data_IF_584663512038
#
_entry.id   IF_584663512038
#
_cell.length_a   1.000
_cell.length_b   1.000
_cell.length_c   1.000
_cell.angle_alpha   90.00
_cell.angle_beta   90.00
_cell.angle_gamma   90.00
#
_symmetry.space_group_name_H-M   'P 1'
#
loop_
_entity.id
_entity.type
_entity.pdbx_description
1 polymer ?
#
# COMPACT_ATOMS: atom_id res chain seq x y z
N UNK A 1 61.14 21.73 -4.68
CA UNK A 1 60.08 20.85 -4.97
C UNK A 1 59.21 19.95 -3.93
N UNK A 2 58.40 21.05 -3.57
CA UNK A 2 57.18 20.65 -2.53
C UNK A 2 56.00 21.39 -2.39
N UNK A 3 56.39 22.31 -2.84
CA UNK A 3 54.80 23.44 -3.10
C UNK A 3 53.77 22.60 -4.31
N UNK A 4 54.24 22.03 -5.39
CA UNK A 4 53.55 21.74 -6.14
C UNK A 4 52.50 20.34 -5.60
N UNK A 5 53.22 19.38 -4.92
CA UNK A 5 52.38 18.42 -4.28
C UNK A 5 51.66 18.56 -3.16
N UNK A 6 51.43 19.87 -2.53
CA UNK A 6 50.76 19.99 -1.78
C UNK A 6 49.29 21.13 -2.77
N UNK A 7 49.26 21.89 -3.79
CA UNK A 7 48.91 22.47 -4.73
C UNK A 7 48.00 20.71 -5.17
N UNK A 8 48.22 20.16 -5.96
CA UNK A 8 47.58 18.63 -6.99
C UNK A 8 46.85 18.01 -5.11
N UNK A 9 47.46 18.16 -3.94
CA UNK A 9 46.50 17.05 -3.27
C UNK A 9 45.45 18.07 -2.79
N UNK A 10 45.78 19.56 -2.61
CA UNK A 10 43.79 20.39 -2.32
C UNK A 10 43.19 20.29 -3.23
N UNK A 11 43.94 20.31 -4.70
CA UNK A 11 42.79 20.41 -5.78
C UNK A 11 41.93 18.91 -6.28
N UNK A 12 42.37 17.76 -5.94
CA UNK A 12 42.17 16.54 -5.85
C UNK A 12 41.11 16.65 -5.03
N UNK A 13 41.36 17.14 -3.52
CA UNK A 13 40.28 16.94 -2.34
C UNK A 13 39.51 18.02 -2.54
N UNK A 14 39.25 19.17 -3.43
CA UNK A 14 38.42 19.70 -3.80
C UNK A 14 37.47 19.34 -5.04
N UNK A 15 38.02 18.57 -5.68
CA UNK A 15 37.15 18.02 -6.42
C UNK A 15 36.32 17.03 -6.39
N UNK A 16 36.93 15.93 -5.18
CA UNK A 16 36.16 15.09 -4.71
C UNK A 16 35.00 15.33 -4.21
N UNK A 17 35.44 16.47 -3.03
CA UNK A 17 33.99 17.41 -2.39
C UNK A 17 33.02 17.71 -3.62
N UNK A 18 33.44 18.77 -4.45
CA UNK A 18 32.24 18.64 -5.62
C UNK A 18 31.96 17.17 -6.37
N UNK A 19 32.55 16.70 -6.37
CA UNK A 19 31.65 15.67 -7.30
C UNK A 19 30.99 14.46 -5.95
N UNK A 20 31.20 14.24 -4.57
CA UNK A 20 30.62 13.76 -3.29
C UNK A 20 29.00 15.11 -3.28
N UNK A 21 29.09 16.15 -3.39
CA UNK A 21 28.39 17.36 -3.23
C UNK A 21 27.05 17.03 -4.79
N UNK A 22 27.65 16.97 -6.06
CA UNK A 22 27.07 16.90 -6.83
C UNK A 22 25.80 15.86 -7.04
N UNK A 23 26.55 14.48 -6.13
CA UNK A 23 25.74 13.01 -6.42
C UNK A 23 24.38 12.94 -5.20
N UNK A 24 25.13 13.82 -4.02
CA UNK A 24 24.07 14.36 -3.32
C UNK A 24 23.16 14.88 -4.01
N UNK A 25 23.13 16.26 -4.77
CA UNK A 25 22.47 16.95 -5.21
C UNK A 25 21.42 16.42 -6.23
N UNK A 26 22.33 15.05 -7.19
CA UNK A 26 21.53 14.11 -8.09
C UNK A 26 20.58 13.18 -7.69
N UNK A 27 21.13 12.99 -6.10
CA UNK A 27 20.13 12.28 -5.27
C UNK A 27 18.49 11.67 -5.70
N UNK A 28 18.46 10.45 -6.16
CA UNK A 28 17.50 10.12 -7.33
C UNK A 28 16.07 10.64 -6.20
N UNK A 29 15.15 10.97 -7.17
CA UNK A 29 13.73 10.88 -5.96
C UNK A 29 13.13 9.42 -6.11
N UNK A 30 13.62 9.41 -4.97
CA UNK A 30 13.37 7.84 -4.05
C UNK A 30 11.91 7.85 -3.97
N UNK A 31 11.28 7.38 -5.29
CA UNK A 31 9.57 6.72 -5.12
C UNK A 31 9.64 5.64 -4.39
N UNK A 32 9.31 6.29 -2.83
CA UNK A 32 8.95 5.38 -2.17
C UNK A 32 7.69 4.40 -2.48
N UNK A 33 8.20 3.58 -2.42
CA UNK A 33 6.86 1.92 -3.35
C UNK A 33 6.00 2.54 -1.83
N UNK A 34 4.80 2.68 -1.59
CA UNK A 34 3.50 2.71 -0.68
C UNK A 34 3.44 1.34 -0.80
N UNK A 35 3.71 0.69 0.62
CA UNK A 35 3.76 -0.74 0.76
C UNK A 35 2.51 -0.66 1.56
N UNK A 36 1.10 -1.30 0.93
CA UNK A 36 -0.01 -1.63 1.66
C UNK A 36 0.05 -2.80 2.39
N UNK A 37 -0.58 -2.69 3.66
CA UNK A 37 -0.91 -3.60 4.65
C UNK A 37 -1.65 -5.23 4.32
N UNK A 38 -1.55 -6.50 4.59
CA UNK A 38 -2.68 -7.19 4.65
C UNK A 38 -3.05 -7.61 3.29
N UNK A 39 -2.00 -7.34 2.10
CA UNK A 39 -2.05 -7.69 1.00
C UNK A 39 -3.05 -7.15 -0.13
N UNK A 40 -3.44 -5.74 0.73
CA UNK A 40 -4.13 -4.68 -0.33
C UNK A 40 -3.48 -4.18 -1.39
N UNK A 41 -4.10 -3.46 -2.07
CA UNK A 41 -3.54 -3.33 -3.72
C UNK A 41 -3.63 -1.90 -3.29
N UNK A 42 -2.18 -1.10 -4.08
CA UNK A 42 -2.17 0.42 -3.82
C UNK A 42 -3.20 0.81 -5.22
N UNK A 43 -3.75 1.50 -5.18
CA UNK A 43 -4.26 2.17 -6.64
C UNK A 43 -4.10 3.92 -6.16
N UNK A 44 -3.41 4.22 -7.34
CA UNK A 44 -3.47 5.80 -7.52
C UNK A 44 -4.66 7.26 -7.62
N UNK A 45 -5.76 5.91 -7.93
CA UNK A 45 -7.43 6.54 -8.72
C UNK A 45 -8.20 5.62 -8.34
N UNK A 46 -9.32 5.33 -7.42
CA UNK A 46 -10.62 4.62 -7.17
C UNK A 46 -11.35 5.92 -7.01
N UNK A 47 -12.66 6.01 -7.48
CA UNK A 47 -14.17 6.30 -7.36
C UNK A 47 -14.69 5.95 -6.59
N UNK A 48 -14.87 4.70 -6.19
CA UNK A 48 -15.76 4.24 -5.16
C UNK A 48 -14.99 4.18 -3.50
N UNK A 49 -16.58 4.32 -2.94
CA UNK A 49 -15.58 3.60 -1.29
C UNK A 49 -15.97 2.28 -0.98
N UNK A 50 -15.04 1.40 -0.56
CA UNK A 50 -15.13 0.05 -0.12
C UNK A 50 -16.39 0.19 0.97
N UNK A 51 -17.19 -0.79 1.09
CA UNK A 51 -17.63 -1.21 2.47
C UNK A 51 -17.57 -2.20 2.87
N UNK A 52 -17.88 -1.86 4.29
CA UNK A 52 -17.28 -2.50 4.97
C UNK A 52 -18.76 -3.63 5.54
N UNK A 53 -18.31 -5.05 5.81
CA UNK A 53 -19.20 -5.91 6.14
C UNK A 53 -19.88 -6.05 7.49
N UNK A 54 -18.93 -6.23 8.68
CA UNK A 54 -19.48 -5.37 9.63
C UNK A 54 -19.26 -3.95 10.55
N UNK A 55 -20.10 -3.34 11.21
CA UNK A 55 -19.53 -1.87 11.74
C UNK A 55 -18.31 -2.27 12.80
N UNK A 56 -17.84 -3.21 13.16
CA UNK A 56 -17.27 -3.20 14.74
C UNK A 56 -16.16 -4.80 13.68
N UNK A 57 -15.19 -4.75 14.76
CA UNK A 57 -14.48 -6.03 15.05
C UNK A 57 -15.28 -7.35 15.90
N UNK A 58 -16.30 -7.57 16.28
CA UNK A 58 -17.35 -8.12 16.70
C UNK A 58 -17.76 -8.88 16.28
N UNK A 59 -18.21 -8.52 14.45
CA UNK A 59 -18.95 -9.25 13.61
C UNK A 59 -20.70 -9.35 14.45
N UNK A 60 -21.02 -8.57 14.95
CA UNK A 60 -22.24 -8.33 15.76
C UNK A 60 -23.38 -7.77 14.67
N UNK A 61 -23.34 -7.04 14.15
CA UNK A 61 -23.51 -6.32 13.45
C UNK A 61 -23.45 -6.47 12.01
N UNK A 62 -24.34 -6.56 10.91
CA UNK A 62 -24.12 -6.36 9.47
C UNK A 62 -24.13 -4.98 8.80
N UNK A 63 -23.19 -4.05 8.52
CA UNK A 63 -23.10 -2.90 7.65
C UNK A 63 -23.54 -3.49 5.99
N UNK A 64 -24.94 -3.76 5.47
CA UNK A 64 -25.54 -3.61 4.23
C UNK A 64 -25.19 -2.09 3.46
N UNK A 65 -23.65 -1.57 3.19
CA UNK A 65 -23.35 -0.49 2.62
C UNK A 65 -23.48 -0.58 1.44
N UNK A 66 -24.22 -0.33 0.22
CA UNK A 66 -23.81 0.10 -1.04
C UNK A 66 -22.76 1.00 -1.37
N UNK A 67 -22.01 0.64 -1.80
CA UNK A 67 -20.50 1.05 -2.65
C UNK A 67 -21.14 2.44 -3.09
N UNK A 68 -20.54 3.35 -2.23
CA UNK A 68 -20.71 4.98 -2.65
C UNK A 68 -19.73 5.19 -3.70
N UNK A 69 -19.97 5.60 -5.07
CA UNK A 69 -19.33 6.63 -5.81
C UNK A 69 -18.90 7.55 -5.22
N UNK A 70 -17.72 8.05 -5.51
CA UNK A 70 -17.26 9.34 -5.42
C UNK A 70 -17.39 10.04 -6.27
N UNK A 71 -17.29 11.64 -6.26
CA UNK A 71 -17.33 12.80 -7.62
C UNK A 71 -15.87 13.19 -7.46
N UNK A 72 -14.58 12.35 -7.08
CA UNK A 72 -13.31 13.06 -7.04
C UNK A 72 -13.01 11.55 -6.88
N UNK A 73 -11.75 11.01 -7.45
CA UNK A 73 -10.85 9.99 -7.06
C UNK A 73 -10.00 10.42 -6.13
N UNK A 74 -9.95 8.81 -5.17
CA UNK A 74 -9.08 8.59 -4.15
C UNK A 74 -7.81 8.32 -4.40
N UNK A 75 -6.84 8.04 -4.30
CA UNK A 75 -5.45 7.19 -3.85
C UNK A 75 -5.45 6.81 -2.88
N UNK A 76 -5.70 5.62 -2.42
CA UNK A 76 -5.24 4.55 -1.45
C UNK A 76 -4.51 2.97 -1.41
N UNK A 77 -4.95 2.24 -0.38
CA UNK A 77 -4.81 0.57 -0.08
C UNK A 77 -6.18 0.60 -0.15
N UNK A 78 -6.55 -0.36 -1.31
CA UNK A 78 -8.09 -1.08 -1.64
C UNK A 78 -8.01 -2.75 -1.45
N UNK A 79 -8.94 -3.34 -0.90
CA UNK A 79 -9.32 -4.81 -1.19
C UNK A 79 -8.99 -5.26 -2.92
N UNK A 80 -8.50 -6.53 -2.80
CA UNK A 80 -8.48 -7.10 -4.61
C UNK A 80 -10.06 -7.37 -4.59
N UNK A 81 -10.33 -7.48 -6.11
CA UNK A 81 -11.33 -7.68 -6.62
C UNK A 81 -12.13 -9.36 -6.05
N UNK A 82 -13.45 -8.90 -5.66
CA UNK A 82 -13.73 -10.47 -4.88
C UNK A 82 -13.61 -10.34 -3.71
N UNK A 83 -12.81 -9.74 -2.54
CA UNK A 83 -12.58 -9.32 -1.43
C UNK A 83 -13.41 -7.65 -1.14
N UNK A 84 -13.88 -7.73 0.19
CA UNK A 84 -14.36 -6.25 0.84
C UNK A 84 -13.66 -6.46 2.22
N UNK A 85 -13.42 -5.23 2.79
CA UNK A 85 -12.93 -5.10 4.16
C UNK A 85 -13.87 -5.29 5.45
N UNK A 86 -13.62 -6.12 6.27
CA UNK A 86 -14.40 -7.12 7.19
C UNK A 86 -14.85 -5.76 8.35
N UNK A 87 -14.27 -5.04 8.93
CA UNK A 87 -14.84 -3.69 9.47
C UNK A 87 -14.26 -2.47 9.03
N UNK A 88 -14.12 -1.29 9.88
CA UNK A 88 -13.47 -0.21 9.78
C UNK A 88 -11.88 -0.25 10.31
N UNK A 89 -11.27 0.14 9.03
CA UNK A 89 -9.89 -0.44 8.91
C UNK A 89 -8.85 -2.19 10.36
N UNK A 90 -10.53 -2.41 9.21
CA UNK A 90 -10.34 -4.19 9.17
C UNK A 90 -9.34 -4.66 8.41
N UNK A 91 -9.21 -6.27 7.68
CA UNK A 91 -8.61 -7.08 7.04
C UNK A 91 -9.46 -7.20 5.73
N UNK A 92 -9.14 -7.35 4.67
CA UNK A 92 -10.19 -7.78 3.33
C UNK A 92 -10.19 -9.16 3.54
N UNK A 93 -11.07 -9.79 3.62
CA UNK A 93 -11.88 -10.68 3.29
C UNK A 93 -12.73 -10.95 1.81
N UNK A 94 -12.74 -12.51 1.83
CA UNK A 94 -13.92 -12.52 0.78
C UNK A 94 -14.96 -12.43 0.91
N UNK A 95 -16.15 -11.49 -0.29
CA UNK A 95 -17.62 -10.68 0.01
C UNK A 95 -18.66 -11.67 0.12
N UNK A 96 -17.82 -13.35 -0.21
CA UNK A 96 -18.90 -14.48 0.39
C UNK A 96 -19.09 -14.32 1.86
N UNK A 97 -18.02 -14.29 2.71
CA UNK A 97 -18.18 -14.22 4.04
C UNK A 97 -18.68 -13.12 4.76
N UNK A 98 -19.27 -12.00 4.19
CA UNK A 98 -19.99 -11.28 5.04
C UNK A 98 -21.71 -11.53 4.57
N UNK A 99 -21.72 -12.33 3.57
CA UNK A 99 -23.28 -12.66 3.61
C UNK A 99 -23.83 -13.89 4.37
N UNK A 100 -22.89 -14.54 4.81
CA UNK A 100 -24.20 -15.99 6.17
C UNK A 100 -22.33 -16.49 7.01
N UNK A 101 -22.33 -16.17 8.19
CA UNK A 101 -22.06 -16.76 8.92
C UNK A 101 -21.47 -18.39 9.20
N UNK A 102 -22.64 -19.21 8.62
CA UNK A 102 -22.19 -21.01 7.53
C UNK A 102 -21.76 -20.65 6.60
N UNK A 103 -21.42 -19.77 5.91
CA UNK A 103 -20.64 -19.58 4.52
C UNK A 103 -19.34 -19.52 5.34
N UNK A 104 -19.26 -18.62 6.32
CA UNK A 104 -17.77 -18.50 6.69
C UNK A 104 -17.12 -19.44 7.15
N UNK A 105 -17.82 -20.56 7.98
CA UNK A 105 -17.45 -21.81 8.05
C UNK A 105 -16.73 -22.42 7.20
N UNK A 106 -17.90 -22.48 5.94
CA UNK A 106 -17.22 -23.32 5.00
C UNK A 106 -16.03 -22.69 4.26
N UNK A 107 -16.15 -21.39 3.72
CA UNK A 107 -14.39 -21.22 3.45
C UNK A 107 -13.57 -21.02 4.14
N UNK A 108 -13.60 -21.15 5.43
CA UNK A 108 -12.36 -21.84 6.62
C UNK A 108 -12.24 -23.19 6.57
N UNK A 109 -12.40 -23.58 5.85
CA UNK A 109 -12.44 -25.44 5.80
C UNK A 109 -12.07 -25.65 4.27
N UNK A 110 -12.02 -24.46 3.23
CA UNK A 110 -11.78 -24.57 1.89
C UNK A 110 -10.13 -24.48 1.36
N UNK A 111 -9.51 -25.06 1.17
CA UNK A 111 -8.19 -25.00 0.73
C UNK A 111 -8.11 -23.59 -0.36
N UNK A 112 -7.00 -22.67 0.58
CA UNK A 112 -7.23 -21.59 -0.15
C UNK A 112 -7.27 -21.29 -1.84
N UNK A 113 -6.33 -22.03 -2.46
CA UNK A 113 -6.37 -22.13 -3.70
C UNK A 113 -7.90 -21.87 -4.95
N UNK A 114 -8.68 -22.27 -3.92
CA UNK A 114 -10.18 -22.63 -4.53
C UNK A 114 -11.39 -21.18 -4.57
N UNK A 115 -10.51 -20.23 -3.95
CA UNK A 115 -11.64 -19.32 -3.56
C UNK A 115 -11.09 -17.96 -4.57
N UNK A 116 -10.22 -17.90 -5.38
CA UNK A 116 -9.76 -16.74 -6.55
C UNK A 116 -10.89 -17.02 -7.61
N UNK A 117 -11.54 -15.69 -7.85
CA UNK A 117 -12.36 -15.97 -9.05
C UNK A 117 -12.46 -14.41 -9.94
#
# INVERSE_FOLDING_TARGET
MYHYKLVCAVEMKLACLLTILCLLKHGSTIMIKQECPHNELYRSCSFTNEYTCWESQLQDTRVMTIPERLTHCRSGCYCKKGEVRAYPDGPCVPSGYCRDQRLSYVFNKLPYQLVDF
#
